data_IF_202355311187
#
_entry.id   IF_202355311187
#
_cell.length_a   1.000
_cell.length_b   1.000
_cell.length_c   1.000
_cell.angle_alpha   90.00
_cell.angle_beta   90.00
_cell.angle_gamma   90.00
#
_symmetry.space_group_name_H-M   'P 1'
#
loop_
_entity.id
_entity.type
_entity.pdbx_description
1 polymer ?
#
# COMPACT_ATOMS: atom_id res chain seq x y z
N UNK A 1 -19.19 -14.25 10.90
CA UNK A 1 -18.96 -13.21 11.55
C UNK A 1 -19.76 -11.91 11.81
N UNK A 2 -20.43 -11.98 13.16
CA UNK A 2 -21.14 -11.04 13.77
C UNK A 2 -20.08 -9.25 13.77
N UNK A 3 -20.60 -8.36 13.20
CA UNK A 3 -19.92 -7.28 13.47
C UNK A 3 -20.44 -5.94 13.99
N UNK A 4 -20.16 -5.71 15.09
CA UNK A 4 -20.94 -4.82 16.34
C UNK A 4 -19.95 -3.24 15.84
N UNK A 5 -20.80 -2.56 15.22
CA UNK A 5 -20.56 -1.23 14.88
C UNK A 5 -20.66 -0.23 16.04
N UNK A 6 -19.47 0.94 16.40
CA UNK A 6 -20.08 1.44 17.18
C UNK A 6 -20.77 2.80 16.47
N UNK A 7 -21.38 3.82 17.29
CA UNK A 7 -22.24 4.93 16.95
C UNK A 7 -21.47 6.08 16.20
N UNK A 8 -20.15 6.08 16.14
CA UNK A 8 -19.08 6.96 15.43
C UNK A 8 -18.78 7.04 14.03
N UNK A 9 -19.97 6.77 12.96
CA UNK A 9 -19.81 6.71 11.64
C UNK A 9 -20.34 7.95 11.26
N UNK A 10 -19.86 8.95 11.29
CA UNK A 10 -20.20 10.17 11.83
C UNK A 10 -19.07 11.94 10.80
N UNK A 11 -19.48 11.56 9.58
CA UNK A 11 -19.01 12.86 8.88
C UNK A 11 -17.62 13.00 8.55
N UNK A 12 -16.82 13.21 9.43
CA UNK A 12 -15.22 12.88 9.11
C UNK A 12 -14.55 12.32 8.47
N UNK A 13 -14.71 10.87 8.85
CA UNK A 13 -14.52 9.78 8.05
C UNK A 13 -15.14 10.02 6.30
N UNK A 14 -16.53 10.74 5.89
CA UNK A 14 -16.55 10.93 4.43
C UNK A 14 -16.02 11.89 3.81
N UNK A 15 -15.69 12.62 4.87
CA UNK A 15 -14.75 14.40 4.69
C UNK A 15 -13.78 13.79 4.24
N UNK A 16 -12.98 12.82 4.95
CA UNK A 16 -11.85 12.31 4.69
C UNK A 16 -11.45 11.71 3.38
N UNK A 17 -12.21 11.17 3.15
CA UNK A 17 -12.53 10.48 1.88
C UNK A 17 -12.43 11.54 0.78
N UNK A 18 -13.61 11.82 0.84
CA UNK A 18 -13.80 12.99 -0.20
C UNK A 18 -12.59 13.77 -0.71
N UNK A 19 -11.62 14.56 0.39
CA UNK A 19 -10.36 15.37 0.07
C UNK A 19 -9.52 14.27 -0.59
N UNK A 20 -9.44 12.99 -0.12
CA UNK A 20 -8.61 12.07 -0.68
C UNK A 20 -8.77 11.74 -2.15
N UNK A 21 -10.32 11.67 -2.58
CA UNK A 21 -10.34 11.45 -3.75
C UNK A 21 -10.11 12.85 -4.77
N UNK A 22 -10.25 13.65 -4.26
CA UNK A 22 -9.85 15.59 -4.83
C UNK A 22 -8.21 15.25 -4.82
N UNK A 23 -7.80 14.24 -4.33
CA UNK A 23 -6.17 14.95 -3.95
C UNK A 23 -5.69 13.80 -5.12
N UNK A 24 -5.96 12.49 -5.38
CA UNK A 24 -5.52 11.43 -5.80
C UNK A 24 -6.29 10.69 -6.86
N UNK A 25 -5.68 10.76 -8.07
CA UNK A 25 -6.26 9.74 -9.26
C UNK A 25 -5.97 8.13 -9.04
N UNK A 26 -6.97 8.10 -8.65
CA UNK A 26 -6.56 5.95 -8.54
C UNK A 26 -6.82 5.20 -9.97
N UNK A 27 -5.58 5.13 -10.14
CA UNK A 27 -5.18 4.35 -11.62
C UNK A 27 -5.57 2.82 -10.94
N UNK A 28 -5.14 2.36 -10.26
CA UNK A 28 -5.11 1.07 -9.98
C UNK A 28 -5.74 0.69 -8.00
N UNK A 29 -6.63 0.06 -8.10
CA UNK A 29 -6.99 -0.41 -6.98
C UNK A 29 -8.06 -1.21 -6.95
N UNK A 30 -7.93 -2.56 -6.80
CA UNK A 30 -8.90 -3.66 -7.13
C UNK A 30 -10.54 -4.06 -6.83
N UNK A 31 -10.44 -2.93 -5.45
CA UNK A 31 -11.85 -2.84 -4.83
C UNK A 31 -12.48 -1.68 -5.60
N UNK A 32 -12.20 -0.66 -5.90
CA UNK A 32 -12.79 0.35 -6.27
C UNK A 32 -12.51 0.95 -7.56
N UNK A 33 -11.75 0.47 -8.72
CA UNK A 33 -11.61 0.55 -10.30
C UNK A 33 -13.04 0.28 -11.04
N UNK A 34 -12.94 0.60 -12.18
CA UNK A 34 -13.91 0.20 -13.07
C UNK A 34 -13.52 -0.82 -13.73
N UNK A 35 -12.30 -1.21 -14.38
CA UNK A 35 -11.12 -1.89 -15.30
C UNK A 35 -11.62 -3.59 -14.52
N UNK A 36 -11.72 -4.05 -15.40
CA UNK A 36 -11.45 -5.84 -14.93
C UNK A 36 -10.78 -6.39 -15.80
N UNK A 37 -9.92 -7.60 -15.20
CA UNK A 37 -9.48 -9.08 -16.40
C UNK A 37 -7.88 -8.06 -16.61
N UNK A 38 -8.38 -8.37 -18.15
CA UNK A 38 -7.13 -7.37 -18.83
C UNK A 38 -7.19 -6.61 -18.59
N UNK A 39 -8.25 -5.22 -18.96
CA UNK A 39 -8.37 -4.34 -18.62
C UNK A 39 -7.36 -3.46 -17.12
N UNK A 40 -7.57 -3.91 -16.30
CA UNK A 40 -6.95 -3.98 -14.98
C UNK A 40 -5.43 -4.26 -15.00
N UNK A 41 -5.19 -5.15 -15.87
CA UNK A 41 -3.87 -5.63 -16.29
C UNK A 41 -2.92 -5.24 -17.07
N UNK A 42 -3.93 -4.31 -18.43
CA UNK A 42 -3.25 -3.18 -18.90
C UNK A 42 -2.49 -2.15 -18.52
N UNK A 43 -3.32 -1.53 -17.14
CA UNK A 43 -2.90 -0.41 -16.69
C UNK A 43 -1.66 -0.65 -15.38
N UNK A 44 -1.56 -2.00 -14.83
CA UNK A 44 -0.31 -2.50 -14.42
C UNK A 44 0.90 -2.48 -15.57
N UNK A 45 0.91 -3.11 -16.88
CA UNK A 45 1.63 -3.14 -17.94
C UNK A 45 1.93 -1.83 -18.28
N UNK A 46 1.18 -0.49 -17.80
CA UNK A 46 1.57 0.44 -18.84
C UNK A 46 2.79 1.09 -17.03
N UNK A 47 2.39 0.93 -16.09
CA UNK A 47 3.00 1.02 -15.33
C UNK A 47 4.39 0.41 -15.02
N UNK A 48 4.60 -0.76 -15.77
CA UNK A 48 6.14 -1.43 -15.98
C UNK A 48 6.52 -1.28 -16.96
N UNK A 49 6.10 -0.22 -18.23
CA UNK A 49 6.36 0.10 -19.44
C UNK A 49 6.96 1.65 -19.44
N UNK A 50 6.51 2.10 -18.07
CA UNK A 50 6.99 3.25 -18.01
C UNK A 50 5.94 4.35 -18.76
N UNK A 51 4.46 4.20 -19.15
CA UNK A 51 3.98 4.70 -20.01
C UNK A 51 2.96 5.46 -18.54
N UNK A 52 2.79 4.68 -17.21
CA UNK A 52 2.27 5.36 -16.28
C UNK A 52 3.47 6.40 -15.42
N UNK A 53 3.68 7.66 -15.58
CA UNK A 53 4.25 8.57 -15.36
C UNK A 53 4.23 9.07 -13.51
N UNK A 54 5.15 9.08 -12.82
CA UNK A 54 4.89 9.73 -11.35
C UNK A 54 3.29 8.92 -10.41
N UNK A 55 3.74 7.64 -10.37
CA UNK A 55 2.80 7.13 -9.34
C UNK A 55 3.42 6.63 -8.00
N UNK A 56 2.28 7.10 -6.98
CA UNK A 56 2.69 6.18 -5.84
C UNK A 56 2.22 5.06 -5.83
N UNK A 57 3.30 4.08 -4.99
CA UNK A 57 2.91 2.46 -4.89
C UNK A 57 2.42 2.50 -3.26
N UNK A 58 1.28 2.34 -3.08
CA UNK A 58 0.47 1.93 -1.78
C UNK A 58 0.09 0.32 -1.56
N UNK A 59 0.62 -0.35 -0.85
CA UNK A 59 0.78 -1.75 -0.65
C UNK A 59 0.07 -1.85 0.82
N UNK A 60 -1.01 -3.06 0.62
CA UNK A 60 -1.82 -3.40 1.77
C UNK A 60 -1.46 -5.02 1.59
N UNK A 61 -1.38 -5.22 2.67
CA UNK A 61 -1.09 -6.91 3.46
C UNK A 61 0.10 -7.27 3.58
N UNK A 62 -0.11 -8.38 3.76
CA UNK A 62 1.16 -8.93 4.01
C UNK A 62 2.23 -9.80 2.90
N UNK A 63 3.31 -9.84 2.80
CA UNK A 63 3.33 -10.62 1.69
C UNK A 63 4.03 -11.98 2.00
N UNK A 64 3.90 -12.93 1.44
CA UNK A 64 3.70 -14.33 1.54
C UNK A 64 5.81 -14.67 1.15
N UNK A 65 6.23 -15.21 1.67
CA UNK A 65 7.83 -15.25 1.28
C UNK A 65 8.14 -16.57 0.73
N UNK A 66 7.82 -17.06 1.57
CA UNK A 66 7.62 -18.87 1.35
C UNK A 66 7.09 -19.63 -0.15
N UNK A 67 7.55 -20.30 -0.77
CA UNK A 67 7.45 -20.78 -2.13
C UNK A 67 6.50 -19.49 -2.96
N UNK A 68 7.44 -19.06 -3.38
CA UNK A 68 6.67 -17.87 -4.15
C UNK A 68 6.11 -17.77 -5.42
N UNK A 69 5.75 -19.24 -6.12
CA UNK A 69 5.24 -19.11 -6.77
C UNK A 69 3.66 -19.39 -6.57
N UNK A 70 3.19 -20.04 -5.60
CA UNK A 70 2.38 -20.50 -5.10
C UNK A 70 1.56 -19.76 -4.28
N UNK A 71 1.27 -18.54 -3.63
CA UNK A 71 0.89 -17.98 -2.86
C UNK A 71 -0.10 -16.42 -3.56
N UNK A 72 0.86 -15.55 -4.07
CA UNK A 72 -0.14 -15.08 -4.71
C UNK A 72 0.62 -14.35 -6.30
N UNK A 73 0.03 -13.98 -6.62
CA UNK A 73 0.00 -13.30 -8.86
C UNK A 73 -0.41 -12.30 -8.68
N UNK A 74 0.26 -11.41 -9.57
CA UNK A 74 -0.31 -9.97 -10.61
C UNK A 74 0.32 -10.27 -12.18
N UNK A 75 -0.76 -10.26 -13.09
CA UNK A 75 0.16 -10.92 -14.48
C UNK A 75 0.16 -11.47 -14.65
N UNK A 76 0.20 -12.85 -13.72
CA UNK A 76 1.10 -14.44 -13.97
C UNK A 76 2.23 -14.19 -13.15
N UNK A 77 2.54 -12.72 -12.74
CA UNK A 77 4.10 -12.97 -11.98
C UNK A 77 4.09 -13.30 -10.24
N UNK A 78 4.89 -13.81 -9.93
CA UNK A 78 4.82 -14.07 -8.51
C UNK A 78 4.57 -12.53 -7.80
N UNK A 79 4.43 -12.01 -6.67
CA UNK A 79 3.73 -10.84 -6.12
C UNK A 79 5.44 -9.99 -5.62
N UNK A 80 6.72 -11.08 -5.09
CA UNK A 80 7.76 -10.58 -4.92
C UNK A 80 8.21 -10.01 -6.32
N UNK A 81 8.33 -10.52 -6.70
CA UNK A 81 8.98 -10.43 -8.38
C UNK A 81 8.44 -8.64 -8.71
N UNK A 82 6.77 -9.25 -8.74
CA UNK A 82 5.98 -7.46 -9.34
C UNK A 82 6.32 -6.42 -8.27
N UNK A 83 6.52 -6.66 -6.81
CA UNK A 83 6.81 -5.64 -5.88
C UNK A 83 8.48 -5.20 -6.25
N UNK A 84 9.18 -5.76 -6.57
CA UNK A 84 10.60 -5.42 -6.51
C UNK A 84 10.37 -4.88 -7.65
N UNK A 85 9.83 -4.97 -8.99
CA UNK A 85 10.12 -4.58 -10.04
C UNK A 85 9.32 -2.91 -10.09
N UNK A 86 8.04 -3.41 -9.59
CA UNK A 86 6.91 -1.84 -9.76
C UNK A 86 7.70 -0.40 -8.77
N UNK A 87 8.20 -1.32 -7.67
CA UNK A 87 9.00 -0.11 -6.77
C UNK A 87 9.93 0.14 -7.41
N UNK A 88 11.14 0.03 -8.33
CA UNK A 88 11.89 0.80 -8.61
C UNK A 88 11.18 1.84 -9.52
N UNK A 89 9.74 1.77 -9.79
CA UNK A 89 9.56 2.58 -10.58
C UNK A 89 8.23 3.82 -10.21
N UNK A 90 8.34 3.43 -9.07
CA UNK A 90 6.85 4.47 -7.78
C UNK A 90 8.07 5.59 -7.14
N UNK A 91 7.67 6.74 -7.39
CA UNK A 91 8.14 7.75 -6.98
C UNK A 91 8.02 7.59 -5.52
N UNK A 92 7.08 6.73 -4.79
CA UNK A 92 7.01 6.57 -3.46
C UNK A 92 6.22 5.66 -3.14
N UNK A 93 7.07 4.99 -2.01
CA UNK A 93 6.52 3.21 -1.53
C UNK A 93 5.83 3.23 -0.49
N UNK A 94 4.72 3.07 -0.13
CA UNK A 94 4.07 3.36 1.25
C UNK A 94 3.28 1.93 1.62
N UNK A 95 4.50 1.22 2.34
CA UNK A 95 3.49 0.35 3.25
C UNK A 95 1.96 0.78 4.20
N UNK A 96 0.85 -0.08 4.06
CA UNK A 96 -0.12 0.76 5.08
C UNK A 96 -0.53 -0.82 5.74
N UNK A 97 -0.63 -0.30 6.71
CA UNK A 97 -0.84 -1.17 7.87
C UNK A 97 -0.09 -2.17 8.44
N UNK A 98 -0.31 -2.66 9.21
CA UNK A 98 0.58 -3.82 10.62
C UNK A 98 0.74 -5.15 9.54
N UNK A 99 -0.01 -5.68 8.62
CA UNK A 99 0.58 -6.32 7.85
C UNK A 99 1.23 -6.07 6.58
N UNK A 100 1.43 -4.68 5.98
CA UNK A 100 2.48 -4.30 5.40
C UNK A 100 3.58 -3.95 5.97
N UNK A 101 3.52 -3.11 6.86
CA UNK A 101 4.82 -2.83 7.43
C UNK A 101 5.48 -3.62 8.17
N UNK A 102 4.72 -4.99 8.82
CA UNK A 102 5.84 -6.05 9.53
C UNK A 102 4.97 -7.13 9.80
N UNK A 103 4.42 -7.42 8.53
CA UNK A 103 3.90 -8.75 7.91
C UNK A 103 2.56 -9.49 9.07
N UNK A 104 1.90 -8.13 10.00
CA UNK A 104 0.92 -8.13 10.57
C UNK A 104 0.52 -9.67 11.24
N UNK A 105 -0.89 -10.26 11.18
CA UNK A 105 -1.29 -11.68 11.85
C UNK A 105 -0.94 -12.99 10.91
N UNK A 106 -1.01 -12.57 9.47
CA UNK A 106 -0.60 -13.60 8.74
C UNK A 106 1.21 -13.97 9.14
N UNK A 107 1.76 -13.27 9.64
CA UNK A 107 3.61 -13.38 10.24
C UNK A 107 3.42 -14.05 11.71
N UNK A 108 2.33 -13.90 12.01
CA UNK A 108 1.86 -14.52 13.62
C UNK A 108 2.09 -16.25 13.75
N UNK A 109 2.79 -16.89 14.83
CA UNK A 109 3.31 -18.20 14.96
C UNK A 109 1.59 -18.92 14.26
N UNK A 110 1.92 -20.11 13.52
CA UNK A 110 3.34 -20.73 13.07
C UNK A 110 3.92 -20.37 12.11
N UNK A 111 3.59 -19.18 11.54
CA UNK A 111 3.80 -18.08 10.48
C UNK A 111 4.03 -19.17 8.69
N UNK A 112 2.74 -20.01 8.58
CA UNK A 112 2.80 -21.04 7.54
C UNK A 112 3.93 -20.42 6.37
N UNK A 113 3.09 -19.04 5.50
CA UNK A 113 3.32 -18.31 4.43
C UNK A 113 4.73 -17.44 4.66
N UNK A 114 5.72 -17.49 5.64
CA UNK A 114 6.66 -17.02 5.94
C UNK A 114 6.78 -15.25 5.24
N UNK A 115 5.31 -14.50 5.97
CA UNK A 115 5.33 -13.57 5.88
C UNK A 115 5.95 -12.49 6.65
N UNK A 116 6.33 -11.85 5.56
CA UNK A 116 7.23 -10.01 5.70
C UNK A 116 6.25 -9.22 5.29
N UNK A 117 6.81 -8.31 6.21
CA UNK A 117 6.46 -6.83 5.53
C UNK A 117 7.40 -6.15 4.41
N UNK A 118 6.87 -5.00 3.71
CA UNK A 118 7.50 -4.77 2.70
C UNK A 118 8.82 -3.76 2.80
N UNK A 119 8.87 -3.56 4.05
CA UNK A 119 10.06 -2.91 4.85
C UNK A 119 11.13 -4.00 4.72
N UNK A 120 10.81 -5.19 4.97
CA UNK A 120 11.82 -6.20 4.95
C UNK A 120 11.95 -6.53 3.45
N UNK A 121 11.02 -6.60 2.77
CA UNK A 121 11.52 -6.92 1.49
C UNK A 121 12.18 -5.90 0.65
N UNK A 122 11.73 -4.95 0.59
CA UNK A 122 12.67 -3.12 -0.26
C UNK A 122 13.63 -2.74 0.64
N UNK A 123 13.86 -3.11 2.03
CA UNK A 123 14.46 -2.35 2.65
C UNK A 123 13.76 -1.09 3.48
N UNK A 124 14.47 -0.86 4.68
CA UNK A 124 13.16 0.29 5.43
C UNK A 124 13.54 1.37 5.31
N UNK A 125 14.43 2.23 4.64
CA UNK A 125 14.77 3.30 4.13
C UNK A 125 14.01 3.85 2.70
N UNK A 126 13.62 2.99 1.94
CA UNK A 126 12.74 2.78 0.59
C UNK A 126 11.75 2.91 1.26
N UNK A 127 11.11 2.45 2.06
CA UNK A 127 9.31 2.36 2.29
C UNK A 127 8.78 3.10 3.28
N UNK A 128 8.10 4.32 3.17
CA UNK A 128 7.24 4.64 4.52
C UNK A 128 6.27 3.75 4.67
N UNK A 129 6.18 4.09 6.33
CA UNK A 129 5.56 2.95 7.21
C UNK A 129 4.35 3.80 7.95
N UNK A 130 2.86 3.31 7.55
CA UNK A 130 2.30 4.06 8.49
C UNK A 130 1.16 2.35 8.81
N UNK A 131 1.98 2.40 10.27
CA UNK A 131 1.08 1.66 11.08
C UNK A 131 -0.06 1.62 11.94
N UNK A 132 -0.40 0.56 12.14
CA UNK A 132 -2.03 0.22 11.99
C UNK A 132 -2.55 -0.83 12.32
N UNK A 133 -4.11 -1.27 12.88
CA UNK A 133 -4.47 -2.91 12.33
C UNK A 133 -6.13 -2.35 12.11
N UNK A 134 -6.91 -1.38 11.42
CA UNK A 134 -5.89 -1.10 10.14
C UNK A 134 -4.76 0.39 10.43
N UNK A 135 -4.14 0.58 9.04
CA UNK A 135 -3.53 2.26 9.73
C UNK A 135 -4.16 3.47 9.89
N UNK A 136 -3.84 4.11 10.06
CA UNK A 136 -4.63 5.23 10.65
C UNK A 136 -4.55 6.30 9.89
N UNK A 137 -5.70 6.30 9.05
CA UNK A 137 -6.65 7.24 7.80
C UNK A 137 -5.67 8.35 7.76
N UNK A 138 -5.38 9.14 8.82
CA UNK A 138 -5.16 10.45 8.96
C UNK A 138 -4.23 10.59 8.68
N UNK A 139 -3.04 9.44 9.07
CA UNK A 139 -1.35 9.94 9.10
C UNK A 139 -1.29 9.57 7.45
N UNK A 140 -2.20 8.76 6.72
CA UNK A 140 -1.65 8.57 5.10
C UNK A 140 -2.25 9.75 3.95
N UNK A 141 -3.38 10.11 4.75
CA UNK A 141 -4.06 11.74 3.88
C UNK A 141 -2.94 12.96 4.27
N UNK A 142 -2.94 12.79 5.97
CA UNK A 142 -1.55 14.13 5.59
C UNK A 142 -0.82 14.22 5.05
N UNK A 143 0.23 12.84 4.83
CA UNK A 143 1.57 12.35 4.33
C UNK A 143 1.16 13.09 2.93
N UNK A 144 0.16 12.25 2.27
CA UNK A 144 -0.18 12.68 0.66
C UNK A 144 -0.45 14.51 0.63
N UNK A 145 -1.27 14.77 1.32
CA UNK A 145 -1.13 16.26 1.26
C UNK A 145 -0.36 16.96 1.56
N UNK A 146 0.70 17.01 2.19
CA UNK A 146 2.28 17.41 2.29
C UNK A 146 2.71 17.16 1.52
N UNK A 147 2.99 15.61 0.69
CA UNK A 147 3.99 15.01 -0.51
C UNK A 147 3.70 15.80 -1.66
N UNK A 148 1.93 15.75 -2.06
CA UNK A 148 1.92 15.99 -3.34
C UNK A 148 2.10 17.53 -3.65
N UNK A 149 1.88 18.35 -3.03
CA UNK A 149 1.91 19.65 -3.15
C UNK A 149 3.70 20.06 -2.88
N UNK A 150 4.48 19.70 -2.32
CA UNK A 150 5.86 19.82 -2.18
C UNK A 150 6.61 19.01 -2.44
N UNK A 151 6.77 17.68 -3.79
CA UNK A 151 7.58 17.19 -3.28
C UNK A 151 8.67 16.51 -2.49
N UNK A 152 7.96 16.61 -0.80
CA UNK A 152 8.84 16.48 0.42
C UNK A 152 8.43 15.58 1.67
N UNK A 153 9.08 14.81 1.76
CA UNK A 153 8.66 14.02 3.23
C UNK A 153 8.82 14.88 3.85
N UNK A 154 7.27 14.87 5.01
CA UNK A 154 7.44 15.56 6.19
C UNK A 154 8.32 14.44 7.24
N UNK A 155 8.70 15.25 8.14
CA UNK A 155 9.59 14.84 9.47
C UNK A 155 9.34 12.97 9.60
N UNK A 156 10.29 12.04 9.60
CA UNK A 156 10.55 10.74 9.48
C UNK A 156 10.71 9.81 11.04
N UNK A 157 10.76 9.06 11.78
CA UNK A 157 11.57 8.58 12.51
C UNK A 157 12.55 7.33 11.58
N UNK A 158 13.62 7.16 12.73
CA UNK A 158 14.17 5.85 12.13
C UNK A 158 13.96 5.01 11.49
N UNK A 159 12.35 4.44 11.67
CA UNK A 159 11.68 3.23 11.38
C UNK A 159 10.90 3.46 10.27
N UNK A 160 11.32 4.66 8.81
CA UNK A 160 10.28 5.44 8.16
C UNK A 160 9.16 5.73 8.50
N UNK A 161 8.73 6.02 9.70
CA UNK A 161 7.18 6.65 10.08
C UNK A 161 7.29 7.76 9.99
N UNK A 162 6.37 8.63 9.60
CA UNK A 162 5.85 9.89 9.29
C UNK A 162 5.63 10.22 11.09
N UNK A 163 6.05 11.65 11.44
CA UNK A 163 5.97 12.21 12.89
C UNK A 163 4.64 13.27 12.42
N UNK A 164 3.81 13.20 12.55
CA UNK A 164 2.71 13.75 12.13
C UNK A 164 1.22 12.96 12.50
#
# INVERSE_FOLDING_TARGET
MCWLYGKTFTYLRLALFEYLLELVDFKYHELLMFETGYQAESILLQAFSGNLEDFLLLVEGAIPYRDREAYLKFLGMPLLDFLLKISEKAELVIAYGNCATQGGIPASSPNPTCAIGLPTLLGPKRVISIYGCPGKSKTLVTLLAYYIPFEKLPPMDKGGRPII
#
